data_IF_545471347129
#
_entry.id   IF_545471347129
#
_cell.length_a   1.000
_cell.length_b   1.000
_cell.length_c   1.000
_cell.angle_alpha   90.00
_cell.angle_beta   90.00
_cell.angle_gamma   90.00
#
_symmetry.space_group_name_H-M   'P 1'
#
loop_
_entity.id
_entity.type
_entity.pdbx_description
1 polymer ?
#
# COMPACT_ATOMS: atom_id res chain seq x y z
N UNK A 1 17.75 37.39 64.16
CA UNK A 1 18.78 37.88 64.82
C UNK A 1 19.97 37.17 64.50
N UNK A 2 20.35 38.08 63.35
CA UNK A 2 21.93 37.39 62.77
C UNK A 2 22.50 35.95 62.70
N UNK A 3 22.77 35.44 61.26
CA UNK A 3 23.54 36.34 60.10
C UNK A 3 23.78 35.28 58.80
N UNK A 4 23.17 36.24 57.37
CA UNK A 4 23.59 35.50 56.60
C UNK A 4 24.11 36.81 55.43
N UNK A 5 25.05 37.61 55.97
CA UNK A 5 25.66 38.46 55.58
C UNK A 5 26.57 37.94 55.17
N UNK A 6 27.51 36.64 54.34
CA UNK A 6 28.64 36.64 53.39
C UNK A 6 28.48 36.88 51.84
N UNK A 7 29.33 37.53 51.61
CA UNK A 7 29.16 37.63 49.88
C UNK A 7 29.56 36.70 49.07
N UNK A 8 30.21 35.63 49.80
CA UNK A 8 30.64 34.51 48.88
C UNK A 8 29.39 33.59 48.72
N UNK A 9 27.84 33.26 49.32
CA UNK A 9 27.00 32.70 49.09
C UNK A 9 26.24 32.93 47.90
N UNK A 10 26.26 34.68 48.17
CA UNK A 10 25.07 34.89 46.56
C UNK A 10 25.98 34.46 45.30
N UNK A 11 27.56 34.17 44.90
CA UNK A 11 28.12 33.96 43.79
C UNK A 11 27.61 32.45 43.74
N UNK A 12 28.05 32.04 44.79
CA UNK A 12 27.91 30.46 44.42
C UNK A 12 26.47 29.77 43.94
N UNK A 13 25.20 30.99 44.23
CA UNK A 13 24.08 30.16 43.84
C UNK A 13 23.70 30.74 42.65
N UNK A 14 24.41 31.96 42.05
CA UNK A 14 23.36 32.37 41.10
C UNK A 14 24.40 31.54 40.08
N UNK A 15 26.00 31.15 40.33
CA UNK A 15 26.88 30.29 39.51
C UNK A 15 26.22 28.49 39.28
N UNK A 16 25.60 28.70 40.29
CA UNK A 16 24.75 27.06 40.13
C UNK A 16 22.93 26.97 39.28
N UNK A 17 22.05 28.51 39.39
CA UNK A 17 21.21 28.63 38.41
C UNK A 17 22.02 28.91 37.04
N UNK A 18 23.11 29.53 36.34
CA UNK A 18 23.50 29.87 35.65
C UNK A 18 23.92 28.38 35.05
N UNK A 19 24.49 27.51 35.61
CA UNK A 19 24.48 26.18 34.73
C UNK A 19 23.54 25.12 34.70
N UNK A 20 22.62 25.14 35.90
CA UNK A 20 21.01 24.34 34.99
C UNK A 20 20.36 25.15 33.86
N UNK A 21 20.40 27.01 33.81
CA UNK A 21 19.91 27.42 32.57
C UNK A 21 20.72 27.01 31.12
N UNK A 22 22.14 26.52 31.40
CA UNK A 22 23.39 26.01 30.38
C UNK A 22 22.82 24.62 30.22
N UNK A 23 22.46 23.94 30.37
CA UNK A 23 21.70 22.21 30.64
C UNK A 23 20.97 22.05 29.59
N UNK A 24 20.04 23.17 29.39
CA UNK A 24 18.41 23.42 28.47
C UNK A 24 18.63 23.93 26.81
N UNK A 25 19.76 23.82 26.61
CA UNK A 25 20.61 24.34 25.77
C UNK A 25 20.18 23.62 24.21
N UNK A 26 19.13 23.34 24.21
CA UNK A 26 17.94 22.98 23.13
C UNK A 26 19.02 21.81 22.38
N UNK A 27 18.93 20.71 22.24
CA UNK A 27 19.25 19.64 21.52
C UNK A 27 17.86 19.40 20.52
N UNK A 28 17.79 20.51 20.13
CA UNK A 28 16.72 20.94 18.61
C UNK A 28 17.47 20.30 17.77
N UNK A 29 18.15 19.20 17.81
CA UNK A 29 18.54 18.65 16.40
C UNK A 29 17.49 19.26 15.00
N UNK A 30 17.80 20.05 14.31
CA UNK A 30 17.33 20.34 12.92
C UNK A 30 17.25 19.51 12.35
N UNK A 31 15.96 18.90 12.32
CA UNK A 31 15.24 18.52 11.19
C UNK A 31 15.63 19.10 10.20
N UNK A 32 16.52 18.63 9.34
CA UNK A 32 17.11 18.97 8.31
C UNK A 32 16.16 18.56 7.26
N UNK A 33 15.21 20.14 6.86
CA UNK A 33 14.14 19.91 5.79
C UNK A 33 15.15 18.94 4.28
N UNK A 34 14.38 18.43 4.41
CA UNK A 34 15.24 17.50 3.02
C UNK A 34 14.44 18.93 2.23
N UNK A 35 15.92 19.25 1.39
CA UNK A 35 16.16 20.81 0.11
C UNK A 35 14.75 19.60 -0.88
N UNK A 36 13.43 20.43 -1.13
CA UNK A 36 12.64 19.97 -2.07
C UNK A 36 13.72 20.38 -3.49
N UNK A 37 14.33 21.32 -3.30
CA UNK A 37 15.49 21.22 -4.81
C UNK A 37 16.18 19.82 -5.28
N UNK A 38 16.47 19.09 -4.29
CA UNK A 38 17.39 17.68 -4.36
C UNK A 38 16.41 16.65 -4.30
N UNK A 39 15.02 16.72 -4.31
CA UNK A 39 14.03 15.42 -4.95
C UNK A 39 13.72 15.58 -5.59
N UNK A 40 13.52 17.70 -6.30
CA UNK A 40 13.23 18.06 -7.96
C UNK A 40 14.35 17.56 -8.56
N UNK A 41 15.10 17.77 -8.15
CA UNK A 41 16.77 17.10 -9.40
C UNK A 41 16.61 15.95 -9.59
N UNK A 42 16.70 15.16 -8.55
CA UNK A 42 16.93 13.51 -8.43
C UNK A 42 15.64 13.00 -9.55
N UNK A 43 14.19 13.89 -9.28
CA UNK A 43 12.99 13.23 -9.87
C UNK A 43 13.25 13.44 -11.61
N UNK A 44 13.74 14.69 -11.96
CA UNK A 44 13.63 15.47 -13.29
C UNK A 44 14.93 14.30 -14.14
N UNK A 45 16.19 14.38 -13.06
CA UNK A 45 17.16 13.06 -13.83
C UNK A 45 16.54 12.15 -14.16
N UNK A 46 15.81 11.26 -12.91
CA UNK A 46 15.46 10.18 -13.59
C UNK A 46 14.12 10.20 -14.60
N UNK A 47 13.65 11.27 -14.75
CA UNK A 47 12.05 11.10 -15.73
C UNK A 47 12.91 11.26 -17.20
N UNK A 48 14.15 12.22 -17.08
CA UNK A 48 14.74 11.84 -18.63
C UNK A 48 15.71 11.22 -18.80
N UNK A 49 16.32 10.38 -17.82
CA UNK A 49 16.81 9.49 -18.55
C UNK A 49 16.16 7.84 -18.28
N UNK A 50 14.97 8.18 -18.26
CA UNK A 50 14.31 6.53 -18.59
C UNK A 50 13.02 7.13 -18.76
N UNK A 51 12.91 8.19 -19.70
CA UNK A 51 12.17 8.78 -20.51
C UNK A 51 10.85 8.46 -19.90
N UNK A 52 10.17 8.81 -18.36
CA UNK A 52 9.13 8.50 -17.85
C UNK A 52 8.53 10.10 -18.28
N UNK A 53 7.19 9.53 -18.84
CA UNK A 53 6.05 10.97 -19.21
C UNK A 53 5.48 11.56 -18.10
N UNK A 54 5.60 10.91 -17.13
CA UNK A 54 4.96 11.90 -15.94
C UNK A 54 4.48 10.88 -14.66
N UNK A 55 5.05 11.24 -13.70
CA UNK A 55 5.02 10.84 -12.36
C UNK A 55 4.58 11.88 -10.79
N UNK A 56 3.71 11.16 -10.31
CA UNK A 56 3.20 11.90 -9.01
C UNK A 56 4.28 11.32 -7.94
N UNK A 57 4.50 12.12 -6.92
CA UNK A 57 5.66 11.86 -5.72
C UNK A 57 5.01 12.67 -4.15
N UNK A 58 4.62 11.93 -3.44
CA UNK A 58 4.89 12.24 -2.08
C UNK A 58 5.58 11.47 -1.22
N UNK A 59 5.87 12.68 -0.29
CA UNK A 59 7.22 12.38 0.93
C UNK A 59 6.09 12.58 2.16
N UNK A 60 6.23 11.33 2.83
CA UNK A 60 6.10 11.46 4.23
C UNK A 60 7.32 11.20 5.29
N UNK A 61 7.48 12.20 6.22
CA UNK A 61 8.55 12.09 7.31
C UNK A 61 7.62 12.57 8.71
N UNK A 62 7.78 11.43 9.53
CA UNK A 62 7.05 11.35 11.02
C UNK A 62 5.61 11.66 10.94
N UNK A 63 5.04 11.16 10.23
CA UNK A 63 3.27 11.23 9.62
C UNK A 63 2.85 12.51 8.95
N UNK A 64 4.20 12.96 8.59
CA UNK A 64 3.71 14.49 8.01
C UNK A 64 4.12 14.31 6.47
N UNK A 65 2.84 14.86 5.41
CA UNK A 65 3.45 15.02 4.16
C UNK A 65 4.52 16.45 3.99
N UNK A 66 5.73 16.47 3.33
CA UNK A 66 6.74 17.24 3.58
C UNK A 66 6.76 17.41 1.70
N UNK A 67 6.46 16.38 1.05
CA UNK A 67 6.10 17.14 -0.23
C UNK A 67 4.97 16.03 -0.95
N UNK A 68 4.15 16.93 -1.89
CA UNK A 68 2.96 16.12 -2.46
C UNK A 68 3.44 17.31 -3.94
N UNK A 69 3.83 16.16 -5.14
CA UNK A 69 3.86 17.13 -6.20
C UNK A 69 3.62 16.22 -7.50
N UNK A 70 3.34 16.68 -8.37
CA UNK A 70 3.43 16.08 -9.95
C UNK A 70 4.53 16.99 -10.69
N UNK A 71 4.88 15.63 -11.68
CA UNK A 71 6.34 16.01 -12.48
C UNK A 71 5.72 15.84 -13.83
N UNK A 72 6.15 16.39 -15.25
CA UNK A 72 5.41 16.00 -16.30
C UNK A 72 3.91 15.74 -16.70
N UNK A 73 3.27 14.69 -17.87
CA UNK A 73 2.28 14.70 -18.62
C UNK A 73 1.45 13.33 -17.75
N UNK A 74 0.39 13.40 -17.60
CA UNK A 74 -0.62 12.57 -17.41
C UNK A 74 -1.18 11.91 -18.62
N UNK A 75 -1.47 13.02 -19.69
CA UNK A 75 -1.35 12.24 -21.58
C UNK A 75 -0.86 13.10 -22.16
N UNK A 76 0.10 12.91 -22.69
CA UNK A 76 1.45 13.69 -24.16
C UNK A 76 0.45 14.23 -25.18
N UNK A 77 -0.87 13.58 -25.54
CA UNK A 77 -1.54 13.89 -26.93
C UNK A 77 -2.35 14.85 -26.13
N UNK A 78 -2.87 15.32 -25.37
CA UNK A 78 -3.56 16.17 -24.88
C UNK A 78 -2.54 17.10 -23.82
N UNK A 79 -1.52 16.80 -23.64
CA UNK A 79 -0.79 18.12 -22.44
C UNK A 79 -1.34 18.11 -21.26
N UNK A 80 -1.30 17.24 -20.54
CA UNK A 80 -2.30 17.07 -19.12
C UNK A 80 -1.25 17.07 -18.36
N UNK A 81 -1.04 18.14 -17.31
CA UNK A 81 -0.01 17.77 -16.42
C UNK A 81 -0.26 16.92 -15.31
N UNK A 82 0.49 16.04 -14.96
CA UNK A 82 0.41 15.39 -13.94
C UNK A 82 0.17 16.21 -12.31
N UNK A 83 -0.97 16.23 -11.79
CA UNK A 83 -1.12 16.29 -10.53
C UNK A 83 -0.86 15.41 -9.04
N UNK A 84 -0.67 15.98 -7.88
CA UNK A 84 -0.91 15.17 -6.67
C UNK A 84 -2.18 14.04 -6.96
N UNK A 85 -3.19 14.62 -7.57
CA UNK A 85 -4.14 13.99 -7.19
C UNK A 85 -4.89 13.28 -9.24
N UNK A 86 -3.11 13.40 -9.52
CA UNK A 86 -3.39 12.75 -10.80
C UNK A 86 -3.76 10.64 -10.14
N UNK A 87 -4.44 9.69 -10.84
CA UNK A 87 -4.68 8.59 -10.65
C UNK A 87 -3.72 7.96 -11.12
N UNK A 88 -3.07 6.69 -10.67
CA UNK A 88 -2.13 5.63 -11.79
C UNK A 88 -2.90 4.42 -11.56
N UNK A 89 -2.75 3.71 -12.44
CA UNK A 89 -2.34 1.77 -11.98
C UNK A 89 -1.56 1.61 -11.41
N UNK A 90 -2.03 1.32 -10.28
CA UNK A 90 -0.38 0.33 -8.91
C UNK A 90 -0.27 -0.73 -9.36
N UNK A 91 -0.44 -1.44 -10.08
CA UNK A 91 -0.01 -2.72 -10.40
C UNK A 91 0.09 -3.27 -9.31
N UNK A 92 0.97 -4.09 -9.23
CA UNK A 92 1.10 -5.23 -7.87
C UNK A 92 1.37 -4.45 -6.93
N UNK A 93 1.30 -2.96 -6.60
CA UNK A 93 1.00 -3.19 -5.14
C UNK A 93 -0.16 -2.94 -4.50
N UNK A 94 -0.55 -3.12 -5.35
CA UNK A 94 -2.60 -3.43 -4.91
C UNK A 94 -2.78 -4.87 -3.92
N UNK A 95 -1.79 -5.94 -4.50
CA UNK A 95 -1.20 -6.89 -3.54
C UNK A 95 -1.33 -6.05 -1.72
N UNK A 96 -0.78 -5.70 -1.39
CA UNK A 96 -0.67 -5.46 0.35
C UNK A 96 -1.89 -4.89 0.31
N UNK A 97 -3.24 -4.40 -0.33
CA UNK A 97 -4.35 -4.12 -0.07
C UNK A 97 -5.15 -5.84 0.28
N UNK A 98 -5.32 -5.78 -0.71
CA UNK A 98 -5.71 -7.23 -1.18
C UNK A 98 -4.91 -8.47 0.53
N UNK A 99 -3.81 -8.65 0.56
CA UNK A 99 -3.03 -8.99 1.76
C UNK A 99 -3.80 -8.51 3.15
N UNK A 100 -4.09 -7.39 3.08
CA UNK A 100 -4.44 -6.71 4.64
C UNK A 100 -6.08 -7.04 4.64
N UNK A 101 -7.09 -6.91 3.45
CA UNK A 101 -8.06 -7.23 3.58
C UNK A 101 -8.36 -8.66 4.24
N UNK A 102 -8.08 -9.91 3.86
CA UNK A 102 -8.02 -11.18 4.25
C UNK A 102 -7.15 -11.36 5.75
N UNK A 103 -6.35 -10.68 5.61
CA UNK A 103 -5.87 -10.60 7.21
C UNK A 103 -6.82 -9.74 8.59
N UNK A 104 -7.39 -8.67 7.84
CA UNK A 104 -9.00 -8.23 8.55
C UNK A 104 -9.77 -9.07 8.59
N UNK A 105 -10.47 -9.87 8.04
CA UNK A 105 -11.38 -10.95 7.85
C UNK A 105 -11.01 -12.21 9.00
N UNK A 106 -9.90 -12.50 8.70
CA UNK A 106 -9.00 -13.34 8.99
C UNK A 106 -9.03 -13.21 11.25
N UNK A 107 -8.86 -11.85 11.34
CA UNK A 107 -8.88 -11.14 12.25
C UNK A 107 -10.02 -11.35 12.94
N UNK A 108 -11.61 -10.91 12.58
CA UNK A 108 -12.83 -11.12 12.81
C UNK A 108 -13.06 -12.06 12.67
N UNK A 109 -12.33 -13.14 12.77
CA UNK A 109 -12.98 -14.72 12.82
C UNK A 109 -13.56 -15.44 11.62
N UNK A 110 -13.56 -14.53 10.66
CA UNK A 110 -14.65 -14.47 9.08
C UNK A 110 -14.27 -15.61 8.56
N UNK A 111 -12.83 -15.73 8.68
CA UNK A 111 -11.87 -17.14 7.92
C UNK A 111 -10.69 -17.48 8.69
N UNK A 112 -10.11 -18.81 8.34
CA UNK A 112 -8.36 -18.67 9.29
C UNK A 112 -7.41 -18.98 8.04
N UNK A 113 -6.30 -18.29 8.03
CA UNK A 113 -5.26 -18.76 7.38
C UNK A 113 -4.84 -20.06 6.48
N UNK A 114 -5.11 -20.83 7.59
CA UNK A 114 -4.78 -22.19 7.31
C UNK A 114 -6.34 -23.06 6.92
N UNK A 115 -7.19 -22.20 6.65
CA UNK A 115 -8.64 -22.94 5.40
C UNK A 115 -7.94 -23.11 4.12
N UNK A 116 -8.23 -24.34 3.61
CA UNK A 116 -8.28 -25.01 2.74
C UNK A 116 -8.58 -24.21 1.05
N UNK A 117 -8.21 -24.05 0.17
CA UNK A 117 -8.69 -23.45 -0.58
C UNK A 117 -9.96 -23.81 -1.09
N UNK A 118 -10.35 -25.33 -1.27
CA UNK A 118 -11.71 -25.84 -1.57
C UNK A 118 -12.84 -25.10 -0.60
N UNK A 119 -12.51 -24.72 0.83
CA UNK A 119 -13.58 -23.88 1.39
C UNK A 119 -14.29 -22.64 0.11
N UNK A 120 -13.55 -22.15 -0.08
CA UNK A 120 -13.74 -21.03 -0.82
C UNK A 120 -14.22 -21.46 -2.75
N UNK A 121 -13.38 -22.42 -3.00
CA UNK A 121 -13.60 -22.69 -4.64
C UNK A 121 -13.82 -24.42 -4.35
N UNK A 122 -14.89 -25.15 -4.37
CA UNK A 122 -15.60 -26.27 -4.31
C UNK A 122 -15.51 -27.26 -5.54
N UNK A 123 -15.23 -26.38 -6.77
CA UNK A 123 -14.97 -26.74 -7.75
C UNK A 123 -13.55 -26.59 -8.14
N UNK A 124 -12.84 -26.17 -7.23
CA UNK A 124 -11.28 -26.20 -7.48
C UNK A 124 -10.63 -27.92 -8.09
N UNK A 125 -9.50 -28.16 -8.81
CA UNK A 125 -8.67 -28.83 -8.77
C UNK A 125 -8.56 -30.09 -7.87
N UNK A 126 -8.63 -31.17 -7.70
CA UNK A 126 -8.33 -32.08 -6.35
C UNK A 126 -6.47 -31.99 -6.04
N UNK A 127 -5.78 -31.49 -7.14
CA UNK A 127 -4.69 -31.02 -7.05
C UNK A 127 -4.35 -30.13 -6.58
N UNK A 128 -4.99 -29.04 -5.86
CA UNK A 128 -5.12 -28.02 -4.83
C UNK A 128 -5.71 -28.12 -3.74
N UNK A 129 -5.73 -29.23 -2.87
CA UNK A 129 -6.12 -29.98 -2.10
C UNK A 129 -5.09 -29.35 -1.55
N UNK A 130 -4.71 -29.04 0.04
CA UNK A 130 -3.87 -28.64 0.85
C UNK A 130 -3.62 -27.40 0.80
N UNK A 131 -4.05 -26.16 -0.35
CA UNK A 131 -3.40 -25.22 -0.66
C UNK A 131 -4.11 -24.10 0.12
N UNK A 132 -4.28 -23.60 1.18
CA UNK A 132 -4.15 -22.72 2.22
C UNK A 132 -4.20 -21.30 1.89
N UNK A 133 -5.00 -20.95 2.33
CA UNK A 133 -4.60 -19.29 2.08
C UNK A 133 -3.71 -18.14 2.38
N UNK A 134 -2.64 -18.69 3.65
CA UNK A 134 -1.26 -18.61 3.94
C UNK A 134 -0.24 -18.52 2.14
N UNK A 135 -0.35 -20.09 1.70
CA UNK A 135 0.17 -20.54 0.77
C UNK A 135 0.02 -19.35 -0.56
N UNK A 136 -0.99 -18.71 -0.55
CA UNK A 136 -1.44 -17.80 -1.00
C UNK A 136 -1.01 -16.82 -1.11
N UNK A 137 -0.86 -16.03 0.48
CA UNK A 137 -0.67 -14.87 0.85
C UNK A 137 0.90 -14.67 0.71
N UNK A 138 1.99 -16.02 0.55
CA UNK A 138 3.40 -15.98 0.59
C UNK A 138 4.04 -16.30 -0.43
N UNK A 139 3.05 -16.62 -1.76
CA UNK A 139 2.94 -17.21 -3.16
C UNK A 139 4.00 -18.70 -2.96
N UNK A 140 3.54 -19.63 -2.28
CA UNK A 140 4.35 -20.85 -2.14
C UNK A 140 3.11 -21.88 -2.76
N UNK A 141 1.76 -21.39 -3.03
CA UNK A 141 1.05 -22.31 -3.83
C UNK A 141 1.18 -23.51 -4.67
N UNK A 142 2.11 -23.35 -5.53
CA UNK A 142 2.29 -24.35 -6.96
C UNK A 142 1.83 -24.01 -8.15
N UNK A 143 0.67 -22.87 -7.73
CA UNK A 143 -0.58 -22.60 -8.45
C UNK A 143 0.44 -21.79 -9.96
N UNK A 144 0.34 -21.73 -11.17
CA UNK A 144 1.21 -20.82 -11.96
C UNK A 144 0.40 -19.73 -11.82
N UNK A 145 1.73 -18.98 -12.23
CA UNK A 145 1.60 -17.61 -11.82
C UNK A 145 0.83 -16.93 -12.10
N UNK A 146 0.43 -16.72 -13.87
CA UNK A 146 -0.42 -15.82 -14.39
C UNK A 146 -1.80 -17.04 -15.20
N UNK A 147 -2.79 -16.58 -14.66
CA UNK A 147 -3.90 -17.52 -15.75
C UNK A 147 -4.10 -17.15 -16.59
N UNK A 148 -4.59 -18.06 -17.72
CA UNK A 148 -4.70 -17.92 -19.28
C UNK A 148 -5.96 -16.97 -19.69
N UNK A 149 -7.58 -16.74 -18.96
CA UNK A 149 -8.14 -15.85 -19.22
C UNK A 149 -7.54 -14.63 -18.52
N UNK A 150 -6.50 -14.27 -17.79
CA UNK A 150 -5.97 -12.67 -17.55
C UNK A 150 -5.78 -11.59 -18.85
N UNK A 151 -6.88 -10.59 -18.87
CA UNK A 151 -6.41 -9.40 -20.11
C UNK A 151 -6.59 -8.25 -19.25
N UNK A 152 -5.35 -7.96 -19.32
CA UNK A 152 -5.17 -6.22 -18.52
C UNK A 152 -6.09 -4.98 -19.09
N UNK A 153 -6.29 -5.44 -20.24
CA UNK A 153 -7.32 -4.89 -21.39
C UNK A 153 -8.22 -4.49 -20.88
N UNK A 154 -9.11 -5.60 -20.53
CA UNK A 154 -10.16 -5.71 -19.87
C UNK A 154 -10.64 -5.98 -18.21
N UNK A 155 -11.78 -5.65 -18.19
CA UNK A 155 -12.77 -6.01 -16.92
C UNK A 155 -13.17 -7.17 -16.97
N UNK A 156 -12.82 -8.32 -15.68
CA UNK A 156 -12.90 -9.45 -15.33
C UNK A 156 -13.24 -9.96 -14.35
N UNK A 157 -14.06 -10.78 -13.97
CA UNK A 157 -14.42 -10.91 -12.63
C UNK A 157 -13.45 -12.20 -12.23
N UNK A 158 -12.84 -12.00 -11.13
CA UNK A 158 -11.86 -12.59 -10.37
C UNK A 158 -11.54 -13.86 -10.26
N UNK A 159 -13.30 -14.22 -9.92
CA UNK A 159 -12.98 -15.72 -10.39
C UNK A 159 -13.06 -16.60 -11.65
N UNK A 160 -13.34 -16.00 -12.73
CA UNK A 160 -13.08 -16.50 -14.13
C UNK A 160 -12.15 -16.25 -14.27
N UNK A 161 -11.24 -15.24 -14.05
CA UNK A 161 -9.63 -15.62 -14.07
C UNK A 161 -8.71 -16.69 -13.10
N UNK A 162 -9.00 -16.77 -11.97
CA UNK A 162 -8.95 -18.06 -10.91
C UNK A 162 -9.23 -19.24 -11.67
N UNK A 163 -10.17 -19.66 -12.49
CA UNK A 163 -10.94 -20.71 -12.73
C UNK A 163 -10.46 -21.58 -13.74
N UNK A 164 -9.58 -20.58 -15.03
CA UNK A 164 -9.06 -20.51 -15.99
C UNK A 164 -7.76 -20.72 -15.98
N UNK A 165 -7.09 -20.95 -14.68
CA UNK A 165 -6.14 -21.84 -14.10
C UNK A 165 -6.33 -22.91 -13.21
N UNK A 166 -7.31 -23.80 -13.42
CA UNK A 166 -8.15 -25.05 -12.77
C UNK A 166 -7.52 -26.55 -13.59
N UNK A 167 -7.72 -25.82 -15.20
CA UNK A 167 -6.82 -27.30 -15.87
C UNK A 167 -5.56 -27.58 -16.12
N UNK A 168 -4.73 -26.41 -15.50
CA UNK A 168 -3.36 -26.57 -15.03
C UNK A 168 -2.32 -27.34 -14.32
N UNK A 169 -1.34 -28.04 -14.46
CA UNK A 169 -0.79 -28.65 -13.36
C UNK A 169 0.10 -27.67 -12.26
N UNK A 170 -0.20 -27.86 -10.85
CA UNK A 170 1.31 -27.44 -10.30
C UNK A 170 2.22 -27.26 -10.51
N UNK A 171 2.94 -26.09 -10.14
CA UNK A 171 4.57 -25.89 -10.90
C UNK A 171 4.97 -26.45 -10.63
N UNK A 172 4.94 -26.83 -8.58
CA UNK A 172 5.30 -27.69 -7.81
C UNK A 172 5.02 -28.07 -6.42
N UNK A 173 4.89 -28.72 -6.12
CA UNK A 173 4.37 -29.30 -4.83
C UNK A 173 4.17 -28.10 -3.43
N UNK A 174 2.90 -27.89 -3.14
CA UNK A 174 2.56 -26.94 -2.58
C UNK A 174 3.60 -26.65 -0.90
N UNK A 175 3.94 -24.80 -0.84
CA UNK A 175 4.85 -25.14 0.37
C UNK A 175 6.25 -25.45 0.16
N UNK A 176 6.55 -26.13 -0.90
CA UNK A 176 7.70 -26.56 -1.11
C UNK A 176 8.55 -25.63 -1.54
N UNK A 177 8.42 -24.27 -2.54
CA UNK A 177 9.15 -23.30 -3.04
C UNK A 177 8.14 -21.74 -3.04
N UNK A 178 9.34 -20.86 -3.48
CA UNK A 178 8.61 -19.32 -3.70
C UNK A 178 8.64 -19.43 -5.18
N UNK A 179 7.56 -18.82 -5.69
CA UNK A 179 6.65 -17.96 -6.82
C UNK A 179 5.91 -17.33 -7.01
N UNK A 180 6.19 -15.73 -7.25
CA UNK A 180 5.25 -14.53 -7.54
C UNK A 180 4.16 -15.57 -8.55
N UNK A 181 2.63 -15.12 -7.86
CA UNK A 181 1.87 -15.70 -8.54
C UNK A 181 0.33 -14.69 -8.44
N UNK A 182 0.04 -13.80 -9.01
CA UNK A 182 -1.18 -13.75 -9.43
C UNK A 182 -2.25 -13.98 -9.53
N UNK A 183 -2.25 -15.39 -10.10
CA UNK A 183 -3.70 -16.35 -9.66
C UNK A 183 -3.89 -16.22 -8.09
N UNK A 184 -2.96 -16.52 -7.37
CA UNK A 184 -3.10 -16.76 -6.13
C UNK A 184 -3.79 -15.30 -5.48
N UNK A 185 -3.09 -14.35 -5.84
CA UNK A 185 -3.79 -12.79 -5.48
C UNK A 185 -5.17 -12.30 -6.07
N UNK A 186 -5.87 -12.76 -7.51
CA UNK A 186 -6.92 -13.09 -7.64
C UNK A 186 -7.79 -13.80 -7.18
N UNK A 187 -7.21 -15.09 -6.53
CA UNK A 187 -7.89 -16.52 -5.74
C UNK A 187 -8.08 -15.13 -4.36
N UNK A 188 -7.19 -14.62 -3.62
CA UNK A 188 -7.85 -13.77 -2.78
C UNK A 188 -8.13 -12.43 -2.56
N UNK A 189 -8.45 -12.07 -3.77
CA UNK A 189 -9.41 -10.49 -3.57
C UNK A 189 -11.12 -11.45 -3.82
N UNK A 190 -11.15 -12.28 -4.79
CA UNK A 190 -12.50 -13.22 -4.56
C UNK A 190 -13.13 -12.86 -3.53
N UNK A 191 -11.83 -14.27 -2.68
CA UNK A 191 -11.98 -14.83 -1.22
C UNK A 191 -12.86 -13.35 -0.42
N UNK A 192 -12.17 -12.00 -0.56
CA UNK A 192 -12.76 -11.39 -0.06
C UNK A 192 -14.07 -11.04 -0.38
N UNK A 193 -14.14 -10.93 -1.41
CA UNK A 193 -15.48 -10.65 -1.92
C UNK A 193 -16.47 -11.87 -1.33
N UNK A 194 -16.61 -12.97 -1.73
CA UNK A 194 -17.17 -14.15 -1.32
C UNK A 194 -18.05 -13.67 0.63
N UNK A 195 -16.39 -13.90 1.40
CA UNK A 195 -16.25 -13.62 2.80
C UNK A 195 -17.76 -12.50 3.13
N UNK A 196 -17.13 -11.62 2.69
CA UNK A 196 -17.57 -9.83 2.58
C UNK A 196 -19.08 -9.91 2.32
N UNK A 197 -19.03 -10.74 1.01
CA UNK A 197 -20.53 -10.12 0.68
C UNK A 197 -20.41 -9.27 -0.10
N UNK A 198 -19.91 -8.44 -0.36
CA UNK A 198 -19.22 -7.16 -1.11
C UNK A 198 -18.61 -7.35 -1.90
N UNK A 199 -17.80 -6.44 -3.27
CA UNK A 199 -17.00 -6.30 -3.77
C UNK A 199 -16.08 -5.73 -3.11
N UNK A 200 -14.68 -6.48 -3.43
CA UNK A 200 -13.60 -6.10 -2.10
C UNK A 200 -13.31 -4.59 -2.30
N UNK A 201 -13.35 -3.85 -3.41
CA UNK A 201 -13.60 -2.32 -3.52
C UNK A 201 -14.28 -1.47 -2.38
N UNK A 202 -15.78 -1.88 -2.70
CA UNK A 202 -16.81 -1.47 -1.71
C UNK A 202 -16.12 -2.07 -0.35
N UNK A 203 -15.45 -3.17 0.19
CA UNK A 203 -14.84 -3.41 1.11
C UNK A 203 -13.98 -3.10 1.83
N UNK A 204 -12.88 -2.02 1.15
CA UNK A 204 -12.19 -1.49 1.59
C UNK A 204 -12.45 -0.05 1.62
N UNK A 205 -13.38 0.38 0.98
CA UNK A 205 -13.71 1.86 1.06
C UNK A 205 -14.66 1.26 2.56
N UNK A 206 -15.40 0.97 2.77
CA UNK A 206 -15.72 0.42 4.28
C UNK A 206 -15.10 0.49 5.67
N UNK A 207 -13.67 -0.47 5.16
CA UNK A 207 -12.99 -0.68 6.07
C UNK A 207 -12.03 0.50 6.79
N UNK A 208 -12.18 1.46 5.80
CA UNK A 208 -11.39 2.89 5.69
C UNK A 208 -10.04 2.79 5.24
N UNK A 209 -9.47 1.53 4.21
CA UNK A 209 -8.84 0.87 4.05
C UNK A 209 -8.35 1.53 2.70
N UNK A 210 -9.85 2.32 1.98
CA UNK A 210 -9.37 3.20 0.67
C UNK A 210 -9.26 4.60 1.11
N UNK A 211 -9.15 4.70 2.14
CA UNK A 211 -9.26 6.60 2.27
C UNK A 211 -7.88 6.84 2.32
N UNK A 212 -7.52 7.18 0.62
CA UNK A 212 -7.15 8.34 0.43
C UNK A 212 -8.56 9.23 0.05
N UNK A 213 -9.10 9.69 0.56
CA UNK A 213 -9.91 10.68 0.54
C UNK A 213 -9.36 11.71 0.89
N UNK A 214 -9.00 12.94 0.20
CA UNK A 214 -8.39 14.06 0.38
C UNK A 214 -9.94 14.83 0.00
N UNK A 215 -10.73 15.36 0.80
CA UNK A 215 -11.97 15.76 1.03
C UNK A 215 -12.12 16.63 -0.43
N UNK A 216 -12.84 16.33 -0.96
CA UNK A 216 -13.61 17.45 -2.17
C UNK A 216 -13.76 16.97 -3.95
N UNK A 217 -13.35 15.89 -3.60
CA UNK A 217 -13.93 14.84 -5.10
C UNK A 217 -14.80 13.77 -4.71
N UNK A 218 -15.98 13.63 -5.33
CA UNK A 218 -16.75 12.00 -5.51
C UNK A 218 -16.16 11.77 -6.56
N UNK A 219 -15.79 10.45 -6.47
CA UNK A 219 -15.65 9.23 -6.94
C UNK A 219 -17.29 9.11 -8.10
N UNK A 220 -17.66 10.12 -8.69
CA UNK A 220 -18.65 10.56 -10.01
C UNK A 220 -18.27 11.09 -10.91
N UNK A 221 -17.40 10.70 -12.08
CA UNK A 221 -17.41 10.89 -13.36
C UNK A 221 -18.75 11.00 -13.62
N UNK A 222 -19.23 11.42 -14.55
CA UNK A 222 -20.36 11.03 -14.98
C UNK A 222 -20.15 10.52 -16.77
N UNK A 223 -19.17 10.71 -16.89
CA UNK A 223 -18.41 10.43 -18.14
C UNK A 223 -17.51 9.41 -18.42
N UNK A 224 -16.97 8.94 -17.32
CA UNK A 224 -15.76 7.82 -17.08
C UNK A 224 -16.73 7.12 -15.72
N UNK A 225 -17.17 5.28 -16.16
CA UNK A 225 -18.15 4.77 -15.25
C UNK A 225 -16.91 3.91 -14.32
N UNK A 226 -15.88 4.96 -13.94
CA UNK A 226 -15.11 4.71 -13.08
C UNK A 226 -15.61 4.30 -11.57
N UNK A 227 -16.52 3.30 -11.10
CA UNK A 227 -17.18 2.72 -9.89
C UNK A 227 -17.10 1.08 -10.07
N UNK A 228 -16.18 0.56 -10.95
CA UNK A 228 -15.98 -0.66 -11.72
C UNK A 228 -14.68 -1.51 -11.09
N UNK A 229 -15.25 -1.85 -9.88
CA UNK A 229 -14.01 -2.78 -9.16
C UNK A 229 -13.63 -4.00 -10.45
N UNK A 230 -12.12 -3.82 -10.17
CA UNK A 230 -11.50 -4.87 -11.14
C UNK A 230 -10.04 -4.06 -11.40
N UNK A 231 -9.89 -3.24 -11.85
CA UNK A 231 -8.95 -3.09 -12.79
C UNK A 231 -7.18 -2.74 -12.08
N UNK A 232 -7.10 -3.13 -11.22
CA UNK A 232 -6.46 -3.07 -10.13
C UNK A 232 -4.91 -4.31 -9.84
N UNK A 233 -5.28 -5.32 -10.38
CA UNK A 233 -4.14 -6.44 -9.65
C UNK A 233 -3.34 -6.90 -11.88
#
# INVERSE_FOLDING_TARGET
MALFTSPAYRTHLLLFVAFLLFQHGSWAQSVAQVSTDSVDAIIKTHMTSKHIQGVSVAVVRQGKVTLAKGYGLANVELNVPVTPQSVFAIASVSKQFIATGILMLAQEGKLGLDDDIHKFYPDAPQTWQGITLRHLLSHTSGIVREAPAFDPAKIQPDSVVVQSAFPLPLQFPTGTKWQYCNVGYFALADIIRKVSGQPWATFFETTGLYTARHDGYPYHNPERNCTQPGRWL
#
